data_IF_812195037835
#
_entry.id   IF_812195037835
#
_cell.length_a   1.000
_cell.length_b   1.000
_cell.length_c   1.000
_cell.angle_alpha   90.00
_cell.angle_beta   90.00
_cell.angle_gamma   90.00
#
_symmetry.space_group_name_H-M   'P 1'
#
loop_
_entity.id
_entity.type
_entity.pdbx_description
1 polymer ?
#
# COMPACT_ATOMS: atom_id res chain seq x y z
N UNK A 1 16.95 8.36 -0.89
CA UNK A 1 15.90 8.78 -2.07
C UNK A 1 15.06 8.24 -2.93
N UNK A 2 13.61 7.44 -2.71
CA UNK A 2 13.37 6.39 -4.41
C UNK A 2 13.29 7.40 -4.99
N UNK A 3 14.22 7.22 -5.93
CA UNK A 3 14.15 8.23 -7.20
C UNK A 3 13.70 7.62 -8.43
N UNK A 4 12.39 7.78 -8.71
CA UNK A 4 11.85 7.26 -10.31
C UNK A 4 12.74 8.46 -11.04
N UNK A 5 13.14 7.83 -12.11
CA UNK A 5 13.56 8.59 -13.28
C UNK A 5 12.45 9.34 -13.99
N UNK A 6 13.07 10.48 -14.26
CA UNK A 6 12.32 11.41 -14.87
C UNK A 6 11.38 10.69 -16.45
N UNK A 7 12.49 9.71 -17.32
CA UNK A 7 11.61 9.26 -18.60
C UNK A 7 10.43 8.34 -18.06
N UNK A 8 10.57 7.71 -16.90
CA UNK A 8 9.93 6.25 -16.33
C UNK A 8 8.74 7.16 -16.16
N UNK A 9 8.63 8.63 -15.02
CA UNK A 9 7.50 9.52 -14.95
C UNK A 9 6.60 9.93 -16.28
N UNK A 10 7.36 10.50 -17.00
CA UNK A 10 6.94 10.97 -18.24
C UNK A 10 6.10 9.96 -19.29
N UNK A 11 6.62 8.46 -19.07
CA UNK A 11 5.89 7.31 -19.55
C UNK A 11 4.58 7.03 -18.98
N UNK A 12 4.83 6.84 -17.07
CA UNK A 12 3.69 6.92 -16.65
C UNK A 12 2.80 7.77 -16.43
N UNK A 13 3.34 8.74 -17.03
CA UNK A 13 2.24 10.26 -17.04
C UNK A 13 1.38 10.51 -18.38
N UNK A 14 2.31 9.93 -19.17
CA UNK A 14 1.70 9.18 -20.59
C UNK A 14 0.47 8.21 -20.58
N UNK A 15 0.60 7.27 -20.10
CA UNK A 15 -0.20 6.11 -19.64
C UNK A 15 -1.37 6.38 -18.93
N UNK A 16 -1.07 7.02 -17.98
CA UNK A 16 -2.73 7.80 -17.51
C UNK A 16 -3.17 8.81 -18.21
N UNK A 17 -2.75 9.27 -18.63
CA UNK A 17 -3.53 10.26 -19.99
C UNK A 17 -4.31 9.38 -21.15
N UNK A 18 -3.94 8.42 -20.95
CA UNK A 18 -4.05 7.45 -22.21
C UNK A 18 -5.47 6.66 -21.82
N UNK A 19 -5.23 6.05 -20.30
CA UNK A 19 -6.21 5.43 -19.41
C UNK A 19 -7.21 6.62 -19.65
N UNK A 20 -7.25 7.55 -19.03
CA UNK A 20 -8.09 9.08 -18.82
C UNK A 20 -9.00 8.83 -20.17
N UNK A 21 -8.17 8.88 -21.92
CA UNK A 21 -9.11 8.92 -22.69
C UNK A 21 -9.55 7.53 -23.20
N UNK A 22 -9.05 6.45 -22.97
CA UNK A 22 -9.71 5.27 -23.39
C UNK A 22 -10.87 4.67 -22.07
N UNK A 23 -11.04 5.40 -21.39
CA UNK A 23 -11.66 4.58 -20.30
C UNK A 23 -13.00 5.81 -19.85
N UNK A 24 -13.33 6.97 -20.44
CA UNK A 24 -13.66 8.10 -20.11
C UNK A 24 -13.73 7.99 -18.78
N UNK A 25 -12.77 8.06 -18.08
CA UNK A 25 -12.77 8.61 -16.38
C UNK A 25 -11.86 9.82 -16.42
N UNK A 26 -11.55 10.40 -15.35
CA UNK A 26 -11.11 11.65 -14.49
C UNK A 26 -10.01 10.98 -13.40
N UNK A 27 -8.87 10.92 -13.63
CA UNK A 27 -7.63 10.79 -12.59
C UNK A 27 -7.86 11.73 -11.48
N UNK A 28 -7.75 11.03 -10.62
CA UNK A 28 -7.88 12.61 -9.27
C UNK A 28 -6.41 12.06 -8.24
N UNK A 29 -6.10 10.92 -8.46
CA UNK A 29 -4.68 11.08 -7.68
C UNK A 29 -4.10 9.75 -8.37
N UNK A 30 -3.21 9.76 -8.39
CA UNK A 30 -1.97 8.40 -8.61
C UNK A 30 -0.68 8.77 -7.92
N UNK A 31 -0.29 7.73 -7.63
CA UNK A 31 0.81 7.19 -6.76
C UNK A 31 1.43 6.06 -7.28
N UNK A 32 3.51 6.36 -6.88
CA UNK A 32 3.41 4.41 -6.68
C UNK A 32 3.49 3.92 -5.42
N UNK A 33 3.64 2.75 -5.21
CA UNK A 33 3.53 1.30 -4.65
C UNK A 33 4.67 0.64 -4.40
N UNK A 34 4.40 -0.36 -3.42
CA UNK A 34 5.53 -1.12 -3.31
C UNK A 34 6.92 -0.97 -2.90
N UNK A 35 7.90 -1.42 -3.50
CA UNK A 35 9.04 -1.64 -3.05
C UNK A 35 9.50 -0.40 -3.12
N UNK A 36 9.28 0.21 -4.47
CA UNK A 36 9.95 1.89 -4.16
C UNK A 36 9.48 3.22 -3.75
N UNK A 37 7.98 2.80 -3.04
CA UNK A 37 7.09 3.72 -2.36
C UNK A 37 7.97 3.30 -0.88
N UNK A 38 8.08 1.66 -0.35
CA UNK A 38 8.83 1.12 0.77
C UNK A 38 9.97 1.63 0.98
N UNK A 39 10.65 2.45 0.09
CA UNK A 39 12.16 2.79 0.14
C UNK A 39 13.26 2.19 -0.22
N UNK A 40 13.07 0.42 -0.71
CA UNK A 40 14.10 -0.34 -1.18
C UNK A 40 14.05 -0.78 -2.25
N UNK A 41 13.82 -0.25 -3.51
CA UNK A 41 13.82 -0.65 -5.02
C UNK A 41 15.27 -1.17 -5.36
N UNK A 42 15.39 -2.49 -6.00
CA UNK A 42 16.11 -2.53 -6.80
C UNK A 42 16.56 -2.20 -8.28
N UNK A 43 17.17 -2.54 -8.94
CA UNK A 43 17.07 -1.87 -10.52
C UNK A 43 16.00 -2.81 -10.91
N UNK A 44 15.61 -4.19 -11.01
CA UNK A 44 15.09 -4.51 -11.78
C UNK A 44 13.41 -4.64 -10.94
N UNK A 45 13.21 -3.63 -9.58
CA UNK A 45 11.87 -3.90 -9.47
C UNK A 45 10.76 -3.08 -10.23
N UNK A 46 9.68 -3.39 -10.24
CA UNK A 46 8.32 -2.95 -10.93
C UNK A 46 8.27 -1.67 -10.43
N UNK A 47 7.05 -1.31 -11.27
CA UNK A 47 6.99 0.32 -11.03
C UNK A 47 5.28 -0.28 -10.66
N UNK A 48 4.70 -0.09 -9.78
CA UNK A 48 3.43 -0.48 -9.14
C UNK A 48 2.88 0.73 -8.79
N UNK A 49 2.13 1.45 -10.12
CA UNK A 49 1.14 2.94 -10.60
C UNK A 49 -0.11 2.03 -9.69
N UNK A 50 -0.52 3.03 -9.08
CA UNK A 50 -1.90 3.35 -8.39
C UNK A 50 -2.96 4.30 -8.05
N UNK A 51 -3.96 4.46 -8.64
CA UNK A 51 -4.47 5.74 -8.96
C UNK A 51 -6.11 5.60 -8.39
N UNK A 52 -6.90 6.32 -8.49
CA UNK A 52 -8.23 6.72 -8.13
C UNK A 52 -8.59 7.77 -9.00
N UNK A 53 -9.48 7.53 -9.96
CA UNK A 53 -10.31 7.93 -10.74
C UNK A 53 -12.00 8.07 -9.96
N UNK A 54 -12.75 8.59 -11.19
CA UNK A 54 -14.47 9.41 -11.40
C UNK A 54 -14.72 8.91 -12.71
N UNK A 55 -16.05 8.87 -13.05
CA UNK A 55 -16.32 8.45 -13.66
C UNK A 55 -17.65 9.83 -14.03
N UNK A 56 -18.41 9.76 -15.05
CA UNK A 56 -19.28 10.95 -15.39
C UNK A 56 -20.37 10.53 -14.49
N UNK A 57 -20.71 11.45 -13.99
CA UNK A 57 -22.52 11.15 -12.80
C UNK A 57 -23.51 10.12 -13.69
N UNK A 58 -23.74 10.05 -14.93
CA UNK A 58 -24.70 9.09 -15.67
C UNK A 58 -24.42 7.52 -15.40
N UNK A 59 -22.88 7.54 -15.44
CA UNK A 59 -22.29 6.03 -14.97
C UNK A 59 -22.70 5.28 -13.37
N UNK A 60 -22.66 6.35 -13.10
CA UNK A 60 -23.10 6.15 -11.31
C UNK A 60 -24.58 5.62 -11.10
N UNK A 61 -25.26 6.56 -11.95
CA UNK A 61 -26.76 6.36 -12.07
C UNK A 61 -27.40 5.06 -13.24
N UNK A 62 -26.23 4.35 -13.26
CA UNK A 62 -26.98 3.08 -14.37
C UNK A 62 -27.39 2.17 -13.15
N UNK A 63 -28.23 1.20 -13.63
CA UNK A 63 -28.75 0.54 -13.03
C UNK A 63 -28.01 -1.03 -12.82
N UNK A 64 -26.96 -1.21 -14.20
CA UNK A 64 -26.34 -2.15 -13.96
C UNK A 64 -25.08 -1.88 -13.39
N UNK A 65 -24.51 -2.60 -12.55
CA UNK A 65 -23.29 -2.73 -11.55
C UNK A 65 -22.55 -3.26 -12.58
N UNK A 66 -21.26 -1.91 -12.75
CA UNK A 66 -20.14 -1.47 -13.73
C UNK A 66 -18.71 -2.34 -12.82
N UNK A 67 -17.61 -2.95 -13.34
CA UNK A 67 -16.72 -2.41 -12.73
C UNK A 67 -15.84 -1.67 -12.34
N UNK A 68 -15.60 -1.50 -11.04
CA UNK A 68 -14.80 -0.42 -10.52
C UNK A 68 -13.59 -0.38 -10.23
N UNK A 69 -12.98 -1.31 -10.95
CA UNK A 69 -11.55 -1.10 -11.21
C UNK A 69 -11.16 -1.46 -12.78
N UNK A 70 -10.22 -0.59 -13.10
CA UNK A 70 -9.60 -0.55 -14.28
C UNK A 70 -7.81 -0.93 -14.16
N UNK A 71 -7.60 -1.95 -14.83
CA UNK A 71 -5.69 -2.87 -14.81
C UNK A 71 -5.58 -2.88 -16.34
N UNK A 72 -4.50 -2.42 -16.36
CA UNK A 72 -3.46 -2.37 -17.49
C UNK A 72 -3.17 -3.88 -17.27
N UNK A 73 -2.60 -4.88 -18.13
CA UNK A 73 -1.85 -6.09 -18.38
C UNK A 73 -0.70 -5.28 -17.89
N UNK A 74 0.16 -5.86 -17.05
CA UNK A 74 1.72 -6.06 -16.81
C UNK A 74 2.53 -5.83 -18.34
N UNK A 75 3.38 -4.85 -18.34
CA UNK A 75 4.05 -4.54 -19.45
C UNK A 75 5.47 -4.09 -18.89
N UNK A 76 6.84 -4.81 -19.68
CA UNK A 76 7.59 -4.75 -19.35
C UNK A 76 8.07 -4.53 -17.54
N UNK A 77 8.07 -3.06 -17.41
CA UNK A 77 8.39 -3.26 -15.56
C UNK A 77 7.05 -1.99 -14.61
N UNK A 78 6.10 -2.58 -15.45
CA UNK A 78 5.05 -1.18 -15.25
C UNK A 78 3.59 -2.10 -14.92
N UNK A 79 3.12 -2.20 -13.75
CA UNK A 79 2.25 -2.71 -13.26
C UNK A 79 0.76 -1.44 -12.61
N UNK A 80 0.09 -0.92 -13.91
CA UNK A 80 -0.67 0.00 -13.52
C UNK A 80 -2.26 -0.42 -12.90
N UNK A 81 -2.29 0.02 -11.67
CA UNK A 81 -4.44 -0.25 -11.62
C UNK A 81 -4.88 0.85 -11.09
N UNK A 82 -6.44 1.05 -11.05
CA UNK A 82 -6.60 2.40 -10.48
C UNK A 82 -8.05 1.65 -9.88
N UNK A 83 -8.66 2.23 -8.90
CA UNK A 83 -9.80 2.26 -7.85
C UNK A 83 -10.88 3.75 -8.32
N UNK A 84 -11.76 2.78 -8.68
CA UNK A 84 -13.13 3.94 -8.83
C UNK A 84 -13.49 4.78 -7.72
N UNK A 85 -13.28 5.82 -7.29
CA UNK A 85 -13.63 6.26 -5.79
C UNK A 85 -14.85 6.09 -5.20
N UNK A 86 -16.05 5.81 -5.73
CA UNK A 86 -16.82 5.30 -4.91
C UNK A 86 -16.61 3.88 -4.30
N UNK A 87 -15.46 3.07 -4.77
CA UNK A 87 -14.66 1.76 -4.26
C UNK A 87 -13.91 2.35 -3.56
N UNK A 88 -12.85 3.16 -3.62
CA UNK A 88 -12.28 3.85 -2.87
C UNK A 88 -12.73 4.21 -1.74
N UNK A 89 -13.51 4.98 -1.41
CA UNK A 89 -14.46 5.65 -0.32
C UNK A 89 -14.97 4.41 0.53
N UNK A 90 -15.57 3.37 -0.32
CA UNK A 90 -15.86 2.01 1.03
C UNK A 90 -14.77 1.20 1.44
N UNK A 91 -13.85 1.49 0.89
CA UNK A 91 -12.12 0.92 1.60
C UNK A 91 -12.10 1.67 2.55
N UNK A 92 -12.04 3.24 2.13
CA UNK A 92 -11.54 4.18 3.11
C UNK A 92 -12.30 3.72 4.69
N UNK A 93 -13.65 3.52 4.46
CA UNK A 93 -14.73 3.12 5.66
C UNK A 93 -14.37 2.20 6.57
N UNK A 94 -13.32 1.21 5.53
CA UNK A 94 -12.76 -0.15 6.34
C UNK A 94 -11.37 -0.11 6.54
N UNK A 95 -11.00 1.46 6.64
CA UNK A 95 -9.54 1.68 7.04
C UNK A 95 -8.51 0.82 6.14
N UNK A 96 -9.04 0.87 5.09
CA UNK A 96 -7.91 -0.58 4.28
C UNK A 96 -6.90 0.01 4.13
N UNK A 97 -5.49 -0.65 4.35
CA UNK A 97 -4.06 -0.19 4.42
C UNK A 97 -3.56 0.10 3.46
N UNK A 98 -3.76 -0.61 2.04
CA UNK A 98 -3.18 -0.39 0.66
C UNK A 98 -3.48 0.76 0.47
N UNK A 99 -4.99 1.83 0.57
CA UNK A 99 -5.03 2.35 0.55
C UNK A 99 -5.06 3.85 1.13
N UNK A 100 -4.63 3.19 2.21
CA UNK A 100 -4.57 4.34 2.97
C UNK A 100 -2.75 4.79 3.17
N UNK A 101 -1.80 3.36 2.42
CA UNK A 101 -0.93 3.47 2.21
C UNK A 101 -0.84 4.48 0.77
N UNK A 102 -1.32 4.51 -0.22
CA UNK A 102 -1.29 4.99 -1.58
C UNK A 102 -0.94 6.35 -1.10
N UNK A 103 -2.33 6.85 -0.23
CA UNK A 103 -2.96 8.36 0.32
C UNK A 103 -1.41 9.03 0.54
N UNK A 104 -0.74 8.05 1.24
CA UNK A 104 0.57 8.59 2.59
C UNK A 104 1.77 8.44 0.91
N UNK A 105 2.34 7.95 0.12
CA UNK A 105 3.05 7.48 -0.67
C UNK A 105 4.34 8.83 -0.42
N UNK A 106 5.12 8.74 -0.99
CA UNK A 106 6.18 9.54 -1.25
C UNK A 106 6.55 10.42 -2.67
N UNK A 107 5.83 9.05 -3.40
CA UNK A 107 5.80 9.10 -4.77
C UNK A 107 4.41 9.61 -5.59
N UNK A 108 4.53 10.95 -5.84
CA UNK A 108 3.09 11.09 -6.68
C UNK A 108 3.30 10.93 -7.88
N UNK A 109 2.57 10.89 -8.65
CA UNK A 109 2.25 10.82 -10.33
C UNK A 109 1.55 12.20 -11.08
N UNK A 110 0.48 11.77 -10.62
CA UNK A 110 -0.39 13.14 -10.48
C UNK A 110 -1.15 13.41 -9.15
N UNK A 111 -1.48 14.52 -8.93
CA UNK A 111 -2.90 15.48 -8.11
C UNK A 111 -3.07 16.43 -8.29
N UNK A 112 -4.64 16.55 -9.19
CA UNK A 112 -4.84 17.69 -10.13
C UNK A 112 -5.77 18.18 -9.39
N UNK A 113 -6.29 17.77 -8.42
CA UNK A 113 -7.89 17.93 -8.05
C UNK A 113 -7.91 17.96 -6.25
N UNK A 114 -8.89 18.37 -5.83
CA UNK A 114 -8.43 18.43 -3.99
C UNK A 114 -8.95 17.59 -3.19
N UNK A 115 -9.26 16.13 -3.71
CA UNK A 115 -10.33 15.36 -3.22
C UNK A 115 -9.09 14.57 -2.50
N UNK A 116 -7.96 13.75 -2.91
CA UNK A 116 -7.11 13.26 -2.55
C UNK A 116 -6.27 13.89 -1.26
N UNK A 117 -6.29 15.30 -0.95
CA UNK A 117 -6.45 16.07 0.39
C UNK A 117 -7.58 15.90 0.89
N UNK A 118 -8.29 15.92 0.88
CA UNK A 118 -9.83 16.11 1.48
C UNK A 118 -9.80 14.49 2.36
N UNK A 119 -9.50 13.56 1.85
CA UNK A 119 -9.53 12.19 2.24
C UNK A 119 -8.68 12.13 2.88
N UNK A 120 -7.29 12.61 2.93
CA UNK A 120 -6.17 12.05 3.44
C UNK A 120 -6.31 13.05 4.88
N UNK A 121 -6.79 14.33 4.71
CA UNK A 121 -7.01 15.03 6.30
C UNK A 121 -8.32 14.67 6.96
N UNK A 122 -9.02 13.40 6.58
CA UNK A 122 -10.39 12.65 7.41
C UNK A 122 -9.84 11.41 7.97
N UNK A 123 -8.31 10.51 7.17
CA UNK A 123 -7.68 9.87 7.58
C UNK A 123 -7.31 9.32 9.03
N UNK A 124 -6.93 10.13 9.69
CA UNK A 124 -7.41 10.33 11.36
C UNK A 124 -8.52 9.67 11.90
N UNK A 125 -9.40 10.22 11.54
CA UNK A 125 -11.00 9.60 11.86
C UNK A 125 -11.26 8.40 11.30
N UNK A 126 -10.81 7.87 10.67
CA UNK A 126 -11.21 6.34 10.08
C UNK A 126 -10.11 5.52 9.72
N UNK A 127 -8.71 5.86 10.49
CA UNK A 127 -7.84 4.79 11.09
C UNK A 127 -8.42 3.58 11.94
N UNK A 128 -8.57 2.22 11.80
CA UNK A 128 -9.03 1.45 13.00
C UNK A 128 -7.43 0.13 13.41
N UNK A 129 -7.16 0.51 14.56
CA UNK A 129 -6.08 -0.20 14.26
C UNK A 129 -6.40 -1.86 14.09
N UNK A 130 -7.37 -2.04 14.87
CA UNK A 130 -8.08 -3.54 14.50
C UNK A 130 -7.82 -4.16 12.95
N UNK A 131 -8.57 -3.28 12.19
CA UNK A 131 -8.51 -3.48 10.68
C UNK A 131 -7.37 -3.83 10.24
N UNK A 132 -6.38 -2.01 10.72
CA UNK A 132 -4.88 -2.42 9.39
C UNK A 132 -4.17 -3.73 10.62
N UNK A 133 -4.26 -4.11 11.43
CA UNK A 133 -3.44 -5.37 12.84
C UNK A 133 -4.19 -6.64 11.55
N UNK A 134 -5.84 -6.84 11.44
CA UNK A 134 -5.63 -8.07 11.28
C UNK A 134 -5.45 -8.00 9.16
N UNK A 135 -5.39 -6.78 8.81
CA UNK A 135 -5.08 -6.85 7.03
C UNK A 135 -3.35 -7.36 7.43
N UNK A 136 -2.55 -6.85 7.95
CA UNK A 136 -0.83 -6.84 7.68
C UNK A 136 -0.92 -8.46 8.37
N UNK A 137 -1.32 -8.61 9.44
CA UNK A 137 -1.02 -10.20 9.92
C UNK A 137 -1.70 -10.99 9.00
N UNK A 138 -2.50 -10.81 7.79
CA UNK A 138 -3.50 -12.05 7.22
C UNK A 138 -2.33 -12.13 5.75
N UNK A 139 -1.58 -10.73 6.03
CA UNK A 139 -0.61 -10.32 4.57
C UNK A 139 0.96 -11.76 4.85
N UNK A 140 1.07 -11.53 6.09
CA UNK A 140 2.01 -12.05 6.40
C UNK A 140 2.00 -13.46 6.73
N UNK A 141 1.30 -13.60 7.26
CA UNK A 141 0.71 -15.13 7.29
C UNK A 141 0.66 -15.85 6.18
N UNK A 142 0.16 -15.55 5.20
CA UNK A 142 0.12 -15.56 4.05
C UNK A 142 1.44 -16.17 3.18
N UNK A 143 2.04 -14.76 3.17
CA UNK A 143 3.51 -14.98 2.85
C UNK A 143 4.56 -16.32 3.65
N UNK A 144 4.39 -15.70 4.67
CA UNK A 144 5.14 -16.79 5.66
C UNK A 144 4.97 -17.96 5.27
N UNK A 145 3.91 -18.85 5.33
CA UNK A 145 3.45 -19.83 5.26
C UNK A 145 3.91 -20.67 3.80
N UNK A 146 3.42 -19.45 2.80
CA UNK A 146 3.83 -20.12 1.19
C UNK A 146 5.07 -20.08 0.81
N UNK A 147 6.21 -19.30 1.35
CA UNK A 147 7.39 -19.09 0.89
C UNK A 147 8.45 -19.42 2.16
N UNK A 148 8.08 -19.30 3.12
CA UNK A 148 8.93 -19.15 3.99
C UNK A 148 9.36 -20.70 5.25
N UNK A 149 8.76 -21.46 4.59
CA UNK A 149 8.50 -22.50 5.30
C UNK A 149 9.37 -23.73 4.93
N UNK A 150 10.42 -24.50 5.56
CA UNK A 150 11.42 -25.08 4.81
C UNK A 150 13.02 -25.35 4.96
N UNK A 151 13.58 -26.06 4.90
CA UNK A 151 15.49 -25.26 4.94
C UNK A 151 15.51 -24.31 4.42
N UNK A 152 14.88 -24.65 2.54
CA UNK A 152 15.36 -22.83 1.85
C UNK A 152 14.31 -22.41 1.17
N UNK A 153 14.29 -21.11 1.63
CA UNK A 153 13.18 -19.91 1.26
C UNK A 153 13.58 -18.95 0.09
N UNK A 154 12.82 -18.41 -0.11
CA UNK A 154 12.94 -17.33 -1.07
C UNK A 154 13.01 -16.28 -0.19
N UNK A 155 14.51 -16.21 -0.24
CA UNK A 155 14.89 -14.69 0.48
C UNK A 155 14.00 -13.04 0.51
N UNK A 156 13.64 -13.19 -0.74
CA UNK A 156 12.68 -12.10 -1.56
C UNK A 156 11.65 -12.12 -0.85
N UNK A 157 11.27 -12.77 -0.20
CA UNK A 157 9.43 -13.16 0.07
C UNK A 157 9.70 -12.71 1.56
N UNK A 158 10.95 -12.59 2.90
CA UNK A 158 10.88 -11.75 3.84
C UNK A 158 10.69 -10.67 4.00
N UNK A 159 10.83 -9.54 3.01
CA UNK A 159 9.96 -8.27 3.05
C UNK A 159 8.70 -8.17 2.91
N UNK A 160 8.23 -9.32 2.14
CA UNK A 160 6.69 -9.05 2.23
C UNK A 160 5.96 -9.41 3.47
N UNK A 161 7.12 -10.18 4.29
CA UNK A 161 6.39 -10.73 6.02
C UNK A 161 7.16 -9.47 7.14
N UNK A 162 7.98 -9.13 7.04
CA UNK A 162 8.47 -8.36 8.11
C UNK A 162 7.78 -6.99 8.13
N UNK A 163 7.40 -6.29 6.55
CA UNK A 163 7.23 -5.20 6.61
C UNK A 163 5.74 -4.77 7.29
N UNK A 164 4.46 -6.17 6.82
CA UNK A 164 3.39 -5.92 7.47
C UNK A 164 3.81 -6.64 9.20
N UNK A 165 3.90 -7.41 9.83
CA UNK A 165 4.50 -8.04 10.72
C UNK A 165 5.74 -6.34 11.53
N UNK A 166 6.06 -5.38 11.13
CA UNK A 166 6.75 -4.37 11.52
C UNK A 166 5.99 -3.61 11.78
N UNK A 167 4.89 -3.43 10.67
CA UNK A 167 3.20 -2.33 10.73
C UNK A 167 2.82 -2.43 11.87
N UNK A 168 1.94 -4.34 12.05
CA UNK A 168 1.43 -4.60 13.40
C UNK A 168 1.95 -3.89 15.06
N UNK A 169 3.34 -3.88 14.44
CA UNK A 169 4.66 -3.34 15.88
C UNK A 169 4.03 -2.51 16.00
N UNK A 170 3.97 -1.29 14.58
CA UNK A 170 4.14 0.16 15.20
C UNK A 170 2.41 0.36 15.28
N UNK A 171 1.41 -0.28 14.69
CA UNK A 171 0.33 -0.26 15.27
C UNK A 171 0.23 -0.37 16.82
N UNK A 172 0.69 -1.78 17.35
CA UNK A 172 0.53 -1.59 18.55
C UNK A 172 1.40 -0.55 19.84
N UNK A 173 2.13 -0.15 19.10
CA UNK A 173 2.93 1.12 19.71
C UNK A 173 2.45 2.19 20.34
N UNK A 174 1.70 2.89 18.43
CA UNK A 174 1.81 4.13 18.70
C UNK A 174 0.39 4.67 17.97
N UNK A 175 -0.61 3.43 17.95
CA UNK A 175 -2.50 3.54 17.54
C UNK A 175 -2.33 4.30 16.63
N UNK A 176 -1.58 4.13 15.33
CA UNK A 176 -1.12 4.98 14.19
C UNK A 176 -1.46 4.13 12.95
N UNK A 177 -1.42 4.31 12.10
CA UNK A 177 -0.78 4.63 10.87
C UNK A 177 0.30 3.94 10.59
N UNK A 178 1.06 2.93 10.16
CA UNK A 178 2.67 2.60 9.80
C UNK A 178 3.10 3.81 8.93
N UNK A 179 4.05 4.26 8.80
CA UNK A 179 4.93 4.63 8.07
C UNK A 179 5.13 3.57 6.58
N UNK A 180 5.69 4.68 5.47
CA UNK A 180 5.86 4.05 4.50
C UNK A 180 7.03 3.23 4.18
N UNK A 181 7.84 4.17 4.80
CA UNK A 181 9.20 3.80 4.71
C UNK A 181 9.60 2.32 5.62
N UNK A 182 10.12 1.21 5.29
CA UNK A 182 10.63 0.08 5.93
C UNK A 182 11.63 0.18 6.76
N UNK A 183 12.72 1.19 6.18
CA UNK A 183 13.95 1.72 7.25
C UNK A 183 13.46 2.14 8.42
N UNK A 184 12.71 3.43 8.34
CA UNK A 184 12.17 4.06 9.61
C UNK A 184 11.15 3.14 10.47
N UNK A 185 10.54 1.90 10.13
CA UNK A 185 9.92 0.62 10.82
C UNK A 185 11.00 0.40 11.75
N UNK A 186 12.37 -0.20 11.03
CA UNK A 186 13.23 -1.12 11.91
C UNK A 186 13.87 -0.28 12.42
N UNK A 187 14.35 1.02 12.52
CA UNK A 187 15.38 1.53 12.61
C UNK A 187 14.21 1.89 14.45
N UNK A 188 12.80 1.90 14.09
CA UNK A 188 12.07 2.16 15.50
C UNK A 188 11.52 1.30 16.30
N UNK A 189 11.61 0.14 15.68
CA UNK A 189 10.75 -0.97 16.65
C UNK A 189 12.13 -2.13 16.82
N UNK A 190 13.50 -1.83 16.21
CA UNK A 190 13.99 -3.00 16.12
C UNK A 190 15.67 -2.44 16.83
N UNK A 191 16.27 -2.94 18.00
CA UNK A 191 17.10 -2.27 18.64
C UNK A 191 18.62 -2.85 17.90
N UNK A 192 19.28 -1.91 17.38
CA UNK A 192 20.67 -1.71 16.43
C UNK A 192 21.30 -3.06 17.08
N UNK A 193 21.47 -3.28 18.27
CA UNK A 193 22.40 -4.32 18.97
C UNK A 193 21.90 -5.68 19.07
N UNK A 194 20.21 -5.98 18.23
CA UNK A 194 19.81 -7.19 18.10
C UNK A 194 20.78 -7.75 16.58
N UNK A 195 20.97 -9.22 16.93
CA UNK A 195 21.29 -10.21 15.41
C UNK A 195 20.30 -9.77 14.61
N UNK A 196 19.31 -9.78 14.69
CA UNK A 196 17.94 -9.38 13.97
C UNK A 196 18.05 -7.91 12.40
N UNK A 197 18.57 -6.90 13.87
CA UNK A 197 18.95 -5.51 12.80
C UNK A 197 19.97 -5.77 11.94
N UNK A 198 20.96 -6.45 12.29
CA UNK A 198 22.06 -6.64 11.52
C UNK A 198 22.01 -7.62 10.32
N UNK A 199 20.59 -8.87 10.31
CA UNK A 199 20.53 -9.92 9.14
C UNK A 199 19.66 -8.46 8.33
N UNK A 200 18.80 -8.28 8.76
CA UNK A 200 17.74 -7.31 8.06
C UNK A 200 18.60 -6.31 7.61
N UNK A 201 19.46 -5.41 7.22
CA UNK A 201 20.23 -4.74 6.71
C UNK A 201 21.35 -5.27 6.16
N UNK A 202 22.12 -6.48 5.90
CA UNK A 202 22.24 -7.09 5.26
C UNK A 202 21.12 -7.46 4.02
N UNK A 203 20.58 -7.99 4.26
CA UNK A 203 19.06 -8.63 3.44
C UNK A 203 18.63 -7.18 2.56
N UNK A 204 18.75 -5.83 3.09
CA UNK A 204 18.26 -4.68 2.76
C UNK A 204 19.57 -4.15 1.65
N UNK A 205 20.80 -4.55 2.12
CA UNK A 205 21.97 -4.27 1.18
C UNK A 205 22.10 -4.84 -0.25
N UNK A 206 21.55 -6.23 -0.02
CA UNK A 206 21.56 -7.01 -1.20
C UNK A 206 20.65 -6.40 -1.93
N UNK A 207 19.50 -6.29 -1.38
CA UNK A 207 18.54 -5.95 -2.43
C UNK A 207 18.58 -4.90 -3.10
N UNK A 208 19.01 -3.90 -2.52
CA UNK A 208 19.30 -2.55 -3.04
C UNK A 208 20.38 -2.52 -3.82
N UNK A 209 21.44 -3.82 -4.15
CA UNK A 209 22.67 -3.78 -4.82
C UNK A 209 22.11 -4.61 -5.67
N UNK A 210 20.94 -5.34 -6.35
CA UNK A 210 20.33 -6.31 -7.03
C UNK A 210 20.83 -7.32 -7.08
N UNK A 211 21.48 -8.00 -6.24
CA UNK A 211 21.70 -9.14 -5.76
C UNK A 211 20.86 -10.15 -6.33
N UNK A 212 20.87 -11.65 -6.72
CA UNK A 212 19.62 -12.09 -6.93
C UNK A 212 19.64 -12.95 -5.85
N UNK A 213 18.25 -12.61 -5.44
CA UNK A 213 17.45 -13.15 -3.64
C UNK A 213 16.57 -13.97 -4.11
N UNK A 214 16.97 -15.64 -4.42
CA UNK A 214 16.56 -16.48 -4.60
C UNK A 214 15.85 -17.46 -3.54
N UNK A 215 16.24 -18.56 -3.66
CA UNK A 215 16.24 -20.12 -2.82
C UNK A 215 17.44 -19.75 -2.08
N UNK A 216 17.66 -19.68 -0.89
CA UNK A 216 18.75 -19.73 0.16
C UNK A 216 18.54 -20.52 1.74
N UNK A 217 19.17 -20.73 2.62
CA UNK A 217 18.83 -21.16 3.65
C UNK A 217 17.95 -19.82 4.47
N UNK A 218 17.34 -20.51 5.12
CA UNK A 218 16.91 -19.39 6.46
C UNK A 218 17.87 -18.60 7.26
N UNK A 219 17.44 -17.32 7.17
CA UNK A 219 17.86 -16.62 8.17
C UNK A 219 17.48 -16.62 9.65
N UNK A 220 18.31 -17.06 10.55
CA UNK A 220 17.75 -17.35 11.71
C UNK A 220 17.23 -16.48 12.88
N UNK A 221 17.48 -15.19 12.72
CA UNK A 221 17.20 -14.02 13.70
C UNK A 221 15.92 -13.61 13.03
N UNK A 222 15.97 -13.63 11.76
CA UNK A 222 15.11 -13.00 11.67
C UNK A 222 13.79 -14.16 11.33
N UNK A 223 14.11 -15.34 10.85
CA UNK A 223 13.19 -16.35 11.06
C UNK A 223 12.55 -16.83 12.35
N UNK A 224 13.27 -16.63 13.63
CA UNK A 224 12.81 -16.61 14.94
C UNK A 224 11.52 -15.29 15.01
N UNK A 225 11.98 -14.20 15.00
CA UNK A 225 11.44 -13.26 14.68
C UNK A 225 10.22 -13.08 14.22
N UNK A 226 9.79 -13.84 12.52
CA UNK A 226 8.65 -13.49 12.03
C UNK A 226 7.56 -14.84 12.88
N UNK A 227 8.19 -16.07 13.55
CA UNK A 227 7.43 -16.82 13.86
C UNK A 227 7.18 -16.33 15.41
N UNK A 228 8.23 -16.01 16.48
CA UNK A 228 7.07 -15.19 17.75
C UNK A 228 6.34 -14.04 17.07
N UNK A 229 6.42 -13.14 16.46
CA UNK A 229 5.70 -11.83 16.15
C UNK A 229 4.12 -12.19 15.69
N UNK A 230 3.90 -13.07 14.60
CA UNK A 230 2.57 -13.92 14.13
C UNK A 230 1.57 -14.55 15.09
N UNK A 231 2.45 -15.40 16.15
CA UNK A 231 1.89 -15.82 17.57
C UNK A 231 1.28 -14.27 18.54
N UNK A 232 2.19 -13.55 18.66
CA UNK A 232 2.44 -12.32 19.18
C UNK A 232 0.91 -11.84 18.86
N UNK A 233 0.88 -11.68 17.33
CA UNK A 233 0.40 -10.31 17.24
C UNK A 233 -1.76 -11.10 17.06
N UNK A 234 -1.67 -12.45 16.51
CA UNK A 234 -2.91 -13.25 16.39
C UNK A 234 -3.33 -13.02 18.04
N UNK A 235 -2.76 -12.76 19.45
CA UNK A 235 -3.17 -13.16 20.46
C UNK A 235 -3.79 -11.45 20.36
N UNK A 236 -3.21 -10.62 20.06
CA UNK A 236 -3.45 -9.55 20.35
C UNK A 236 -4.31 -8.72 19.51
N UNK A 237 -4.33 -9.21 18.46
CA UNK A 237 -6.12 -8.66 17.17
C UNK A 237 -7.04 -9.44 17.96
N UNK A 238 -6.75 -10.44 18.04
CA UNK A 238 -7.92 -11.23 18.67
C UNK A 238 -8.78 -10.56 19.83
N UNK A 239 -7.76 -9.60 20.65
CA UNK A 239 -8.63 -9.04 21.78
C UNK A 239 -8.60 -7.64 21.69
N UNK A 240 -8.55 -6.94 20.76
CA UNK A 240 -8.61 -5.69 19.88
C UNK A 240 -10.35 -5.37 20.04
N UNK A 241 -10.72 -4.60 20.47
CA UNK A 241 -12.57 -3.88 20.19
C UNK A 241 -12.29 -2.71 18.25
N UNK A 242 -13.29 -3.03 17.91
CA UNK A 242 -13.67 -2.36 17.09
C UNK A 242 -14.32 -1.10 17.58
N UNK A 243 -13.85 0.05 17.02
CA UNK A 243 -14.23 1.58 16.85
C UNK A 243 -15.07 1.81 15.53
N UNK A 244 -15.94 2.81 15.91
CA UNK A 244 -16.69 2.38 14.89
C UNK A 244 -16.33 4.31 14.14
N UNK A 245 -16.02 3.97 13.37
CA UNK A 245 -15.45 5.02 12.09
C UNK A 245 -16.16 6.22 11.86
N UNK A 246 -16.25 6.50 10.42
CA UNK A 246 -16.75 7.43 9.87
C UNK A 246 -18.68 7.15 9.47
N UNK A 247 -19.22 7.97 9.45
CA UNK A 247 -20.16 8.12 8.68
C UNK A 247 -20.54 7.55 7.13
N UNK A 248 -21.34 7.05 6.94
CA UNK A 248 -21.27 7.63 5.12
C UNK A 248 -22.00 8.66 4.50
N UNK A 249 -22.39 9.48 5.04
CA UNK A 249 -22.80 11.02 5.08
C UNK A 249 -22.16 11.93 4.73
N UNK A 250 -21.05 11.85 5.49
CA UNK A 250 -19.51 12.46 5.16
C UNK A 250 -18.82 12.20 3.84
N UNK A 251 -19.21 10.40 3.85
CA UNK A 251 -18.12 9.97 2.48
C UNK A 251 -18.81 10.15 1.26
N UNK A 252 -20.45 10.25 1.31
CA UNK A 252 -21.25 11.02 0.45
C UNK A 252 -20.87 12.56 -0.16
N UNK A 253 -20.76 13.21 1.14
CA UNK A 253 -20.40 14.50 0.60
C UNK A 253 -18.59 14.55 -0.46
N UNK A 254 -17.58 14.10 0.18
CA UNK A 254 -16.87 13.95 -0.46
C UNK A 254 -16.75 13.33 -1.76
N UNK A 255 -17.77 12.52 -1.93
CA UNK A 255 -18.06 11.91 -3.92
C UNK A 255 -18.93 12.80 -4.33
N UNK A 256 -20.13 13.64 -3.59
CA UNK A 256 -20.71 14.44 -4.92
C UNK A 256 -19.71 15.70 -4.56
N UNK A 257 -18.82 16.34 -3.90
CA UNK A 257 -17.86 17.03 -3.92
C UNK A 257 -16.79 17.09 -5.36
N UNK A 258 -16.11 15.34 -5.32
CA UNK A 258 -15.62 15.11 -6.41
C UNK A 258 -15.77 14.93 -7.93
N UNK A 259 -17.07 15.09 -7.61
CA UNK A 259 -18.01 14.48 -9.19
C UNK A 259 -18.35 15.74 -9.61
N UNK A 260 -18.73 17.38 -8.53
CA UNK A 260 -18.64 19.02 -9.00
C UNK A 260 -17.14 19.22 -9.42
N UNK A 261 -16.44 18.78 -8.67
CA UNK A 261 -14.95 19.47 -8.74
C UNK A 261 -13.94 18.81 -10.29
N UNK A 262 -14.66 17.83 -10.42
CA UNK A 262 -13.99 16.91 -11.34
C UNK A 262 -14.66 17.42 -13.26
N UNK A 263 -15.85 17.74 -12.94
CA UNK A 263 -16.80 17.53 -14.02
C UNK A 263 -17.83 18.96 -14.10
N UNK A 264 -17.23 20.18 -13.15
CA UNK A 264 -18.11 21.20 -13.49
C UNK A 264 -17.86 21.99 -14.96
N UNK A 265 -16.87 21.73 -15.66
CA UNK A 265 -16.28 22.28 -16.47
C UNK A 265 -16.15 21.58 -17.79
N UNK A 266 -17.13 20.59 -18.03
CA UNK A 266 -17.18 19.91 -19.30
C UNK A 266 -18.52 19.66 -19.97
#
# INVERSE_FOLDING_TARGET
MTHVHEEMRDTIRRQLKQIEQEEQVRIIYACESGSRAWGFPSQDSDYDVRFLYVRPLEWYLSIEEQRDVIERPISDQLDINGWDLRKALKLFRKSNPPLLEWLQSPIQYDERYSVAEHIRALSPLTFSPKSCMFHYLNMAKGNFRDYLQGEQVKIKKYFYVLRPLLACGWIERYDAMPPMAFEELVQELIPQSAPLYTEIHELLRRKKAGEELDLEPQLPAIQAFLAEKIEHFERLASQMENEQIIQYEELDRIFLFALQEVWAEA
#
